data_IF_728613948490
#
_entry.id   IF_728613948490
#
_cell.length_a   1.000
_cell.length_b   1.000
_cell.length_c   1.000
_cell.angle_alpha   90.00
_cell.angle_beta   90.00
_cell.angle_gamma   90.00
#
_symmetry.space_group_name_H-M   'P 1'
#
loop_
_entity.id
_entity.type
_entity.pdbx_description
1 polymer ?
#
# COMPACT_ATOMS: atom_id res chain seq x y z
N UNK A 1 0.98 -3.65 11.09
CA UNK A 1 2.31 -4.50 11.12
C UNK A 1 2.75 -3.70 9.91
N UNK A 2 4.42 -3.72 10.03
CA UNK A 2 5.04 -3.13 9.02
C UNK A 2 5.83 -4.08 8.75
N UNK A 3 5.96 -4.16 7.17
CA UNK A 3 7.10 -5.31 6.72
C UNK A 3 7.94 -4.29 5.79
N UNK A 4 9.71 -4.73 6.26
CA UNK A 4 10.53 -3.97 5.75
C UNK A 4 11.19 -4.73 5.05
N UNK A 5 11.65 -4.29 3.42
CA UNK A 5 11.86 -5.00 2.52
C UNK A 5 13.47 -3.94 2.22
N UNK A 6 14.65 -4.55 2.57
CA UNK A 6 16.47 -3.27 2.65
C UNK A 6 16.13 -3.03 0.89
N UNK A 7 16.50 -1.74 1.21
CA UNK A 7 16.58 -1.19 -0.30
C UNK A 7 16.36 -1.73 -1.45
N UNK A 8 15.13 -2.29 -2.18
CA UNK A 8 14.85 -2.93 -3.36
C UNK A 8 14.80 -1.21 -4.11
N UNK A 9 14.92 -0.96 -5.02
CA UNK A 9 14.62 -0.12 -5.59
C UNK A 9 13.24 0.11 -6.05
N UNK A 10 12.13 1.12 -6.42
CA UNK A 10 11.06 1.42 -6.33
C UNK A 10 11.06 1.52 -8.06
N UNK A 11 10.54 0.78 -8.60
CA UNK A 11 10.32 0.62 -10.47
C UNK A 11 8.88 1.85 -10.78
N UNK A 12 9.02 3.04 -11.70
CA UNK A 12 7.43 3.57 -11.62
C UNK A 12 6.43 2.66 -12.15
N UNK A 13 6.47 1.14 -13.02
CA UNK A 13 5.61 0.39 -13.86
C UNK A 13 5.35 -1.23 -13.48
N UNK A 14 6.69 -1.13 -12.56
CA UNK A 14 6.31 -3.06 -11.77
C UNK A 14 6.30 -3.04 -9.91
N UNK A 15 5.30 -4.09 -9.80
CA UNK A 15 5.07 -4.27 -8.33
C UNK A 15 6.31 -5.24 -8.30
N UNK A 16 7.04 -4.85 -7.30
CA UNK A 16 8.07 -5.81 -6.65
C UNK A 16 7.57 -7.17 -5.80
N UNK A 17 8.21 -8.00 -5.91
CA UNK A 17 8.04 -9.28 -4.91
C UNK A 17 7.75 -8.79 -3.17
N UNK A 18 8.41 -7.90 -2.94
CA UNK A 18 8.28 -7.50 -1.43
C UNK A 18 7.12 -7.00 -1.57
N UNK A 19 6.37 -6.21 -2.33
CA UNK A 19 5.02 -5.42 -1.89
C UNK A 19 4.03 -6.71 -2.11
N UNK A 20 4.20 -7.49 -3.56
CA UNK A 20 3.46 -8.68 -3.79
C UNK A 20 3.47 -9.72 -1.83
N UNK A 21 4.34 -10.28 -1.72
CA UNK A 21 4.52 -10.83 -0.18
C UNK A 21 4.00 -9.78 0.72
N UNK A 22 3.83 -8.85 1.00
CA UNK A 22 3.98 -7.97 1.90
C UNK A 22 1.98 -7.71 2.58
N UNK A 23 1.78 -7.76 0.39
CA UNK A 23 -0.20 -7.78 0.06
C UNK A 23 -0.70 -9.49 0.45
N UNK A 24 -0.07 -10.09 0.57
CA UNK A 24 -0.42 -11.41 0.65
C UNK A 24 -0.18 -12.11 2.17
N UNK A 25 0.71 -11.30 2.80
CA UNK A 25 1.16 -11.62 4.02
C UNK A 25 0.24 -11.38 5.27
N UNK A 26 -0.65 -9.63 4.82
CA UNK A 26 -1.49 -9.13 5.62
C UNK A 26 -2.72 -9.95 5.75
N UNK A 27 -2.65 -10.05 3.93
CA UNK A 27 -4.15 -10.57 3.24
C UNK A 27 -4.70 -11.87 4.52
N UNK A 28 -3.88 -12.71 4.37
CA UNK A 28 -3.70 -14.27 5.23
C UNK A 28 -3.78 -13.77 6.86
N UNK A 29 -3.55 -12.69 7.49
CA UNK A 29 -3.53 -12.22 8.68
C UNK A 29 -5.22 -11.88 9.03
N UNK A 30 -5.29 -11.37 8.24
CA UNK A 30 -7.05 -10.66 8.33
C UNK A 30 -7.74 -12.25 7.62
N UNK A 31 -7.60 -12.88 6.96
CA UNK A 31 -8.36 -14.39 6.89
C UNK A 31 -8.84 -15.15 8.08
N UNK A 32 -7.38 -15.01 9.09
CA UNK A 32 -7.25 -16.06 9.73
C UNK A 32 -8.54 -15.56 10.87
N UNK A 33 -7.93 -14.14 10.91
CA UNK A 33 -8.93 -13.39 11.72
C UNK A 33 -10.54 -13.49 11.71
N UNK A 34 -10.93 -14.22 13.03
CA UNK A 34 -12.42 -14.64 13.04
C UNK A 34 -13.54 -13.60 13.05
N UNK A 35 -12.87 -12.57 13.52
CA UNK A 35 -13.69 -10.99 13.28
C UNK A 35 -14.35 -10.85 12.12
N UNK A 36 -13.02 -11.15 10.85
CA UNK A 36 -13.05 -10.84 9.70
C UNK A 36 -13.56 -11.78 8.90
N UNK A 37 -14.26 -12.18 9.24
CA UNK A 37 -15.12 -14.21 8.54
C UNK A 37 -16.31 -13.62 7.72
N UNK A 38 -16.84 -12.07 7.76
CA UNK A 38 -18.00 -11.96 6.93
C UNK A 38 -17.48 -10.95 5.88
N UNK A 39 -16.35 -10.41 5.85
CA UNK A 39 -15.95 -10.08 4.72
C UNK A 39 -15.58 -10.80 3.59
N UNK A 40 -15.87 -10.63 2.33
CA UNK A 40 -15.16 -10.80 1.11
C UNK A 40 -14.51 -10.22 0.45
N UNK A 41 -14.13 -8.99 0.69
CA UNK A 41 -13.28 -8.20 0.16
C UNK A 41 -11.95 -8.05 1.31
N UNK A 42 -10.70 -8.01 1.42
CA UNK A 42 -9.91 -7.96 1.88
C UNK A 42 -8.96 -6.44 1.37
N UNK A 43 -9.45 -4.84 1.86
CA UNK A 43 -8.85 -3.54 1.37
C UNK A 43 -7.03 -4.07 1.92
N UNK A 44 -6.24 -3.88 0.98
CA UNK A 44 -4.57 -4.13 2.00
C UNK A 44 -4.06 -2.44 1.44
N UNK A 45 -3.68 -1.69 2.16
CA UNK A 45 -2.55 -0.63 1.86
C UNK A 45 -1.33 -0.80 2.47
N UNK A 46 -0.31 -1.07 1.74
CA UNK A 46 1.12 -0.90 2.40
C UNK A 46 1.20 0.55 1.87
N UNK A 47 2.31 1.27 2.67
CA UNK A 47 3.47 2.21 2.22
C UNK A 47 4.77 1.32 1.79
N UNK A 48 5.03 1.62 0.16
CA UNK A 48 6.75 1.20 -0.02
C UNK A 48 7.65 2.32 -0.06
N UNK A 49 8.84 1.99 0.84
CA UNK A 49 9.74 3.22 1.11
C UNK A 49 11.17 2.40 0.42
N UNK A 50 11.76 3.22 -0.13
CA UNK A 50 13.26 3.31 -0.50
C UNK A 50 13.74 4.79 -0.41
N UNK A 51 14.67 4.50 0.25
CA UNK A 51 15.75 5.80 0.41
C UNK A 51 15.04 7.03 0.66
N UNK A 52 14.52 8.18 0.25
CA UNK A 52 14.15 9.07 0.11
C UNK A 52 12.53 9.41 -0.83
N UNK A 53 12.33 8.00 -1.51
CA UNK A 53 10.97 7.24 -2.28
C UNK A 53 10.20 6.60 -1.37
N UNK A 54 8.90 7.08 -2.09
CA UNK A 54 7.61 6.40 -1.19
C UNK A 54 6.95 5.89 -2.47
N UNK A 55 6.14 5.20 -2.57
CA UNK A 55 4.80 5.01 -3.20
C UNK A 55 3.89 3.99 -2.62
N UNK A 56 2.40 4.92 -2.58
CA UNK A 56 1.37 3.71 -2.03
C UNK A 56 0.42 2.27 -2.65
N UNK A 57 0.82 1.09 -2.13
CA UNK A 57 0.30 0.04 -3.03
C UNK A 57 -0.97 -0.50 -2.29
N UNK A 58 -1.93 -0.46 -3.03
CA UNK A 58 -3.26 -0.68 -2.82
C UNK A 58 -3.48 -2.16 -3.34
N UNK A 59 -3.53 -3.39 -2.28
CA UNK A 59 -4.08 -4.37 -2.89
C UNK A 59 -5.59 -4.44 -1.94
N UNK A 60 -6.27 -5.22 -2.63
CA UNK A 60 -7.31 -6.05 -2.79
C UNK A 60 -7.75 -7.46 -2.67
N UNK A 61 -8.36 -7.95 -1.54
CA UNK A 61 -8.31 -9.59 -1.81
C UNK A 61 -9.59 -10.05 -2.32
N UNK A 62 -9.86 -10.58 -3.37
CA UNK A 62 -11.11 -10.97 -3.40
C UNK A 62 -11.06 -12.40 -3.15
N UNK A 63 -11.82 -12.63 -2.28
CA UNK A 63 -11.72 -14.04 -1.49
C UNK A 63 -13.36 -15.10 -2.59
N UNK A 64 -13.91 -14.43 -2.66
CA UNK A 64 -14.77 -15.66 -3.96
C UNK A 64 -14.28 -16.05 -5.15
N UNK A 65 -13.30 -14.68 -5.46
CA UNK A 65 -12.63 -15.06 -7.36
C UNK A 65 -11.34 -15.63 -7.20
N UNK A 66 -10.70 -15.46 -5.77
CA UNK A 66 -9.25 -15.78 -5.61
C UNK A 66 -8.39 -14.65 -6.43
N UNK A 67 -8.73 -13.71 -6.29
CA UNK A 67 -8.16 -12.46 -7.26
C UNK A 67 -7.07 -11.19 -6.15
N UNK A 68 -6.25 -11.56 -6.09
CA UNK A 68 -5.67 -10.48 -5.46
C UNK A 68 -5.40 -8.62 -6.70
N UNK A 69 -6.08 -7.91 -6.18
CA UNK A 69 -5.92 -7.27 -7.22
C UNK A 69 -4.87 -5.68 -7.19
N UNK A 70 -3.92 -5.34 -7.72
CA UNK A 70 -3.06 -4.24 -7.12
C UNK A 70 -2.77 -3.03 -7.75
N UNK A 71 -3.19 -2.31 -7.33
CA UNK A 71 -3.06 -0.66 -8.05
C UNK A 71 -1.98 0.08 -7.33
N UNK A 72 -1.14 0.57 -7.51
CA UNK A 72 0.23 1.43 -7.62
C UNK A 72 0.14 2.85 -7.93
N UNK A 73 0.28 3.59 -6.71
CA UNK A 73 0.58 5.39 -7.00
C UNK A 73 2.01 5.31 -7.88
N UNK A 74 1.63 6.30 -8.33
CA UNK A 74 2.96 7.23 -8.53
C UNK A 74 4.50 7.17 -7.69
N UNK A 75 5.38 7.33 -7.83
CA UNK A 75 6.42 7.29 -6.95
C UNK A 75 6.43 8.64 -6.46
N UNK A 76 6.38 9.00 -5.12
CA UNK A 76 6.87 10.33 -4.64
C UNK A 76 8.09 10.33 -4.23
N UNK A 77 9.12 11.04 -4.66
CA UNK A 77 10.10 11.38 -4.30
C UNK A 77 10.38 12.87 -3.62
N UNK A 78 10.91 12.60 -2.31
CA UNK A 78 11.21 13.61 -1.51
C UNK A 78 12.91 13.81 -1.09
N UNK A 79 13.30 13.87 -2.57
CA UNK A 79 14.74 13.90 -2.05
C UNK A 79 15.42 15.45 -1.89
N UNK A 80 14.44 16.32 -2.82
CA UNK A 80 14.46 17.84 -2.65
C UNK A 80 13.24 18.16 -1.52
N UNK A 81 12.96 17.64 -1.24
CA UNK A 81 11.52 18.09 -0.27
C UNK A 81 11.63 19.05 1.10
N UNK A 82 12.71 19.99 1.13
CA UNK A 82 12.85 21.07 1.70
C UNK A 82 13.33 21.72 1.35
N UNK A 83 13.47 21.45 -0.14
CA UNK A 83 14.17 22.75 -0.77
C UNK A 83 13.23 23.42 -2.36
N UNK A 84 12.05 23.01 -2.33
CA UNK A 84 10.88 23.37 -3.81
C UNK A 84 8.92 23.06 -2.81
N UNK A 85 9.06 23.97 -2.75
CA UNK A 85 6.94 24.08 -2.21
C UNK A 85 6.56 23.76 -3.16
N UNK A 86 6.69 23.37 -4.50
CA UNK A 86 6.06 22.62 -5.41
C UNK A 86 5.17 21.42 -4.86
N UNK A 87 6.15 20.34 -3.95
CA UNK A 87 5.74 19.19 -3.64
C UNK A 87 5.66 18.88 -2.23
N UNK A 88 5.35 19.98 -1.82
CA UNK A 88 4.30 19.87 -0.71
C UNK A 88 2.80 19.37 -0.70
N UNK A 89 1.80 19.63 -2.26
CA UNK A 89 0.72 18.87 -2.25
C UNK A 89 1.07 16.93 -2.00
N UNK A 90 1.78 16.67 -2.60
CA UNK A 90 2.79 15.10 -2.45
C UNK A 90 2.61 14.76 -1.05
N UNK A 91 3.13 15.44 -0.20
CA UNK A 91 3.19 15.05 0.76
C UNK A 91 2.04 15.32 1.86
N UNK A 92 1.23 16.46 1.22
CA UNK A 92 -0.31 16.48 2.29
C UNK A 92 -0.91 15.51 1.89
N UNK A 93 -0.86 15.01 0.40
CA UNK A 93 -1.51 14.06 -0.12
C UNK A 93 -0.93 12.19 0.94
N UNK A 94 0.00 11.70 0.47
CA UNK A 94 0.85 10.63 1.23
C UNK A 94 0.03 11.13 2.88
N UNK A 95 -0.05 12.25 3.71
CA UNK A 95 -0.17 12.21 4.71
C UNK A 95 -1.66 12.27 5.37
N UNK A 96 -2.76 12.43 3.77
CA UNK A 96 -4.61 12.09 3.60
C UNK A 96 -4.20 10.69 3.77
N UNK A 97 -3.63 9.65 2.95
CA UNK A 97 -3.63 8.69 2.97
C UNK A 97 -3.43 7.72 4.29
N UNK A 98 -2.55 8.46 5.32
CA UNK A 98 -1.86 7.62 6.08
C UNK A 98 -2.80 7.93 7.57
N UNK A 99 -3.88 9.17 7.73
CA UNK A 99 -4.78 9.44 8.33
C UNK A 99 -6.16 9.34 7.91
N UNK A 100 -6.19 8.76 6.79
CA UNK A 100 -7.26 8.79 6.23
C UNK A 100 -8.58 7.62 7.05
N UNK A 101 -9.74 7.13 7.26
CA UNK A 101 -10.14 5.98 7.83
C UNK A 101 -10.56 5.19 6.28
N UNK A 102 -10.21 3.71 6.72
CA UNK A 102 -10.65 2.61 5.08
C UNK A 102 -12.48 3.01 4.63
N UNK A 103 -12.48 3.72 3.42
CA UNK A 103 -13.44 3.85 2.76
C UNK A 103 -13.93 2.46 1.65
N UNK A 104 -15.34 1.79 1.74
CA UNK A 104 -15.81 1.00 1.05
C UNK A 104 -16.66 0.25 1.76
N UNK A 105 -17.62 -1.03 0.70
CA UNK A 105 -18.11 -1.93 1.19
C UNK A 105 -17.63 -3.09 0.97
N UNK A 106 -16.79 -4.06 2.10
CA UNK A 106 -16.69 -5.31 2.25
C UNK A 106 -17.37 -6.21 2.41
N UNK A 107 -18.30 -6.51 2.96
CA UNK A 107 -19.78 -7.22 2.94
C UNK A 107 -20.15 -8.49 1.59
#
# INVERSE_FOLDING_TARGET
>A
MAVVANMARLLTNQVSMAEITALMYLAEHVVVDSNYNHHKIIPITIFSMSDRKVRVVQGYFNLDKRMLNINVSRILDFSTFFISAERRPDFFQLLGWFTSEPVGETT
#
